data_IF_364405547027
#
_entry.id   IF_364405547027
#
_cell.length_a   1.000
_cell.length_b   1.000
_cell.length_c   1.000
_cell.angle_alpha   90.00
_cell.angle_beta   90.00
_cell.angle_gamma   90.00
#
_symmetry.space_group_name_H-M   'P 1'
#
loop_
_entity.id
_entity.type
_entity.pdbx_description
1 polymer ?
#
# COMPACT_ATOMS: atom_id res chain seq x y z
N UNK A 1 -12.31 -11.12 29.90
CA UNK A 1 -12.36 -10.71 28.45
C UNK A 1 -12.58 -9.81 27.93
N UNK A 2 -12.97 -9.06 28.74
CA UNK A 2 -12.39 -7.39 27.89
C UNK A 2 -11.17 -7.06 27.96
N UNK A 3 -10.26 -7.09 28.56
CA UNK A 3 -8.73 -6.90 27.64
C UNK A 3 -8.38 -7.27 26.53
N UNK A 4 -8.51 -8.69 26.44
CA UNK A 4 -8.19 -9.29 24.74
C UNK A 4 -8.78 -8.35 23.75
N UNK A 5 -10.11 -8.23 23.86
CA UNK A 5 -10.93 -7.48 22.73
C UNK A 5 -10.78 -6.15 22.45
N UNK A 6 -10.30 -5.63 23.42
CA UNK A 6 -9.34 -4.18 23.55
C UNK A 6 -8.36 -3.90 23.08
N UNK A 7 -7.28 -5.06 23.45
CA UNK A 7 -6.22 -5.35 22.54
C UNK A 7 -6.20 -5.58 21.01
N UNK A 8 -6.79 -6.25 20.51
CA UNK A 8 -7.22 -6.36 18.84
C UNK A 8 -8.28 -5.13 18.76
N UNK A 9 -8.92 -4.53 19.65
CA UNK A 9 -9.30 -3.30 18.56
C UNK A 9 -8.03 -2.01 18.47
N UNK A 10 -7.11 -1.99 19.79
CA UNK A 10 -5.38 -1.19 19.17
C UNK A 10 -5.17 -1.96 18.37
N UNK A 11 -4.74 -3.43 17.61
CA UNK A 11 -4.01 -3.54 17.03
C UNK A 11 -4.96 -3.39 15.83
N UNK A 12 -6.20 -3.40 15.57
CA UNK A 12 -6.68 -2.89 14.06
C UNK A 12 -6.73 -1.83 13.89
N UNK A 13 -6.63 -0.79 14.84
CA UNK A 13 -6.31 0.40 14.64
C UNK A 13 -5.54 1.10 13.74
N UNK A 14 -4.45 0.36 14.46
CA UNK A 14 -2.67 0.19 13.61
C UNK A 14 -2.82 -0.20 12.56
N UNK A 15 -2.90 -1.20 12.42
CA UNK A 15 -2.70 -2.39 11.54
C UNK A 15 -2.57 -1.98 10.04
N UNK A 16 -3.85 -0.90 9.35
CA UNK A 16 -3.65 -0.66 7.96
C UNK A 16 -2.34 0.70 7.92
N UNK A 17 -1.74 1.50 8.59
CA UNK A 17 -0.57 2.03 8.72
C UNK A 17 0.71 1.27 8.79
N UNK A 18 0.92 0.27 9.89
CA UNK A 18 1.90 -0.81 9.80
C UNK A 18 2.20 -1.44 8.98
N UNK A 19 0.96 -1.92 8.53
CA UNK A 19 1.05 -3.30 7.16
C UNK A 19 1.11 -2.32 5.83
N UNK A 20 0.14 -1.59 5.66
CA UNK A 20 0.79 0.12 4.29
C UNK A 20 2.39 0.22 4.57
N UNK A 21 3.15 0.64 5.32
CA UNK A 21 4.12 1.06 5.78
C UNK A 21 5.49 0.00 5.21
N UNK A 22 4.73 -1.51 5.96
CA UNK A 22 6.19 -2.83 5.39
C UNK A 22 5.96 -3.00 3.94
N UNK A 23 4.40 -2.89 3.63
CA UNK A 23 4.31 -3.02 1.86
C UNK A 23 4.84 -2.16 1.34
N UNK A 24 4.93 -0.92 1.75
CA UNK A 24 5.43 0.05 0.69
C UNK A 24 6.68 -0.08 0.94
N UNK A 25 7.81 -0.03 1.87
CA UNK A 25 9.31 -0.89 2.16
C UNK A 25 9.64 -1.26 1.21
N UNK A 26 8.87 -2.89 1.32
CA UNK A 26 9.38 -3.63 0.63
C UNK A 26 9.35 -3.56 -0.76
N UNK A 27 7.92 -3.00 -1.50
CA UNK A 27 7.26 -2.68 -3.01
C UNK A 27 8.11 -1.71 -3.32
N UNK A 28 9.12 -1.01 -2.84
CA UNK A 28 9.71 0.53 -2.96
C UNK A 28 11.29 0.16 -3.04
N UNK A 29 11.92 -1.23 -2.30
CA UNK A 29 12.90 -1.43 -2.14
C UNK A 29 13.13 -2.18 -3.61
N UNK A 30 12.21 -3.07 -4.15
CA UNK A 30 12.27 -3.96 -4.92
C UNK A 30 12.13 -3.10 -6.36
N UNK A 31 11.75 -2.12 -6.29
CA UNK A 31 11.56 -1.28 -7.95
C UNK A 31 12.40 -0.44 -7.61
N UNK A 32 13.48 0.21 -6.16
CA UNK A 32 14.13 1.11 -6.60
C UNK A 32 15.69 0.33 -6.85
N UNK A 33 15.80 -1.16 -6.07
CA UNK A 33 16.70 -1.87 -6.71
C UNK A 33 17.01 -2.33 -8.32
N UNK A 34 15.88 -2.49 -9.14
CA UNK A 34 15.68 -1.93 -11.03
C UNK A 34 16.04 -0.65 -11.21
N UNK A 35 15.20 0.07 -10.17
CA UNK A 35 16.19 1.77 -10.79
C UNK A 35 17.34 1.87 -10.67
N UNK A 36 18.03 1.56 -9.64
CA UNK A 36 19.45 1.56 -9.58
C UNK A 36 20.02 0.83 -10.80
N UNK A 37 19.79 -0.47 -10.92
CA UNK A 37 20.05 -1.43 -12.21
C UNK A 37 20.12 -0.55 -13.80
N UNK A 38 19.28 -0.06 -13.68
CA UNK A 38 18.98 1.10 -14.85
C UNK A 38 20.17 1.98 -15.43
N UNK A 39 19.69 2.73 -14.31
CA UNK A 39 20.58 3.72 -14.04
C UNK A 39 22.28 3.50 -14.52
N UNK A 40 22.61 2.28 -14.11
CA UNK A 40 24.20 1.84 -14.54
C UNK A 40 24.05 1.82 -15.78
N UNK A 41 22.61 1.67 -16.90
CA UNK A 41 22.91 1.46 -18.42
C UNK A 41 22.82 2.17 -18.97
N UNK A 42 22.19 3.73 -18.32
CA UNK A 42 21.77 4.57 -19.14
C UNK A 42 22.08 5.74 -18.73
N UNK A 43 22.30 7.01 -19.16
CA UNK A 43 22.76 8.33 -18.82
C UNK A 43 21.73 9.02 -18.93
N UNK A 44 20.45 8.82 -18.38
CA UNK A 44 19.29 9.41 -18.97
C UNK A 44 17.97 9.15 -18.24
N UNK A 45 16.54 9.65 -17.68
CA UNK A 45 15.35 9.04 -17.43
C UNK A 45 15.84 8.70 -15.46
N UNK A 46 16.84 9.11 -15.27
CA UNK A 46 16.63 8.90 -14.01
C UNK A 46 15.48 9.20 -13.05
N UNK A 47 14.68 10.58 -13.23
CA UNK A 47 13.70 10.86 -12.65
C UNK A 47 12.13 9.95 -13.16
N UNK A 48 12.31 9.39 -14.11
CA UNK A 48 11.19 8.29 -14.68
C UNK A 48 11.61 7.03 -13.84
N UNK A 49 12.87 6.67 -13.74
CA UNK A 49 13.05 5.21 -12.82
C UNK A 49 12.66 5.31 -11.10
N UNK A 50 13.44 6.59 -11.07
CA UNK A 50 13.18 7.01 -9.53
C UNK A 50 11.52 6.99 -9.26
N UNK A 51 10.85 7.96 -10.16
CA UNK A 51 9.03 7.98 -9.86
C UNK A 51 8.46 6.77 -9.71
N UNK A 52 9.00 6.13 -10.82
CA UNK A 52 8.57 4.48 -10.79
C UNK A 52 8.94 3.65 -9.63
N UNK A 53 9.63 4.02 -8.85
CA UNK A 53 10.23 2.91 -7.98
C UNK A 53 9.43 3.65 -6.71
N UNK A 54 8.50 4.59 -6.49
CA UNK A 54 8.49 4.89 -5.23
C UNK A 54 6.20 4.91 -5.72
N UNK A 55 6.26 4.41 -6.65
CA UNK A 55 4.37 4.26 -6.80
C UNK A 55 4.06 2.91 -5.54
N UNK A 56 4.82 2.06 -5.20
CA UNK A 56 4.32 1.94 -3.95
C UNK A 56 4.31 2.10 -2.95
N UNK A 57 4.62 3.49 -2.69
CA UNK A 57 4.20 4.34 -1.21
C UNK A 57 2.77 4.77 -1.28
N UNK A 58 2.02 4.65 -2.11
CA UNK A 58 0.59 5.05 -2.12
C UNK A 58 -0.25 3.96 -0.69
N UNK A 59 0.40 2.63 -0.70
CA UNK A 59 -0.45 1.84 0.07
C UNK A 59 -0.24 2.77 1.62
N UNK A 60 0.95 2.81 1.90
CA UNK A 60 1.02 3.71 3.19
C UNK A 60 0.35 5.11 3.78
N UNK A 61 -0.21 5.61 2.33
CA UNK A 61 -0.66 6.94 2.77
C UNK A 61 -2.34 6.63 2.84
N UNK A 62 -2.81 5.49 1.85
CA UNK A 62 -4.16 4.63 2.07
C UNK A 62 -4.27 4.45 3.40
N UNK A 63 -3.12 3.77 4.17
CA UNK A 63 -2.89 3.12 5.32
C UNK A 63 -3.14 4.08 6.77
N UNK A 64 -2.70 5.38 6.65
CA UNK A 64 -2.97 6.31 7.15
C UNK A 64 -4.13 7.07 7.02
N UNK A 65 -4.53 6.88 6.34
CA UNK A 65 -6.42 7.38 6.08
C UNK A 65 -6.91 6.72 6.91
N UNK A 66 -7.36 5.55 6.66
CA UNK A 66 -7.98 4.75 7.01
C UNK A 66 -8.10 4.37 9.09
N UNK A 67 -6.38 4.37 9.19
CA UNK A 67 -6.51 4.33 10.72
C UNK A 67 -6.98 5.76 11.57
N UNK A 68 -6.61 6.77 10.65
CA UNK A 68 -7.58 7.76 10.83
C UNK A 68 -8.90 7.87 11.12
N UNK A 69 -9.66 7.38 9.57
CA UNK A 69 -10.82 6.89 9.50
C UNK A 69 -11.77 6.02 10.51
N UNK A 70 -10.73 5.55 11.20
CA UNK A 70 -11.26 4.49 12.72
C UNK A 70 -10.75 5.03 13.85
N UNK A 71 -10.15 5.89 13.40
CA UNK A 71 -9.93 6.18 15.32
C UNK A 71 -11.02 7.09 16.01
N UNK A 72 -11.62 6.19 16.97
CA UNK A 72 -12.51 6.17 17.99
C UNK A 72 -11.83 5.53 19.50
N UNK A 73 -12.65 5.58 20.31
CA UNK A 73 -12.64 5.17 21.71
C UNK A 73 -12.94 3.41 21.46
N UNK A 74 -11.77 2.69 22.19
CA UNK A 74 -11.61 1.33 21.78
C UNK A 74 -12.23 0.77 23.01
N UNK A 75 -13.52 0.32 22.73
CA UNK A 75 -14.45 -0.44 23.84
C UNK A 75 -14.88 -1.74 23.20
N UNK A 76 -15.13 -2.89 23.96
CA UNK A 76 -15.39 -3.81 23.75
C UNK A 76 -17.04 -4.36 22.43
N UNK A 77 -17.42 -2.81 22.33
CA UNK A 77 -18.13 -2.62 21.41
C UNK A 77 -17.63 -2.62 19.93
N UNK A 78 -16.76 -1.74 20.13
CA UNK A 78 -15.95 -1.26 18.58
C UNK A 78 -14.89 -1.72 18.60
N UNK A 79 -14.45 -2.20 19.13
CA UNK A 79 -12.90 -3.02 19.09
C UNK A 79 -13.11 -4.25 18.10
N UNK A 80 -14.18 -4.98 18.00
CA UNK A 80 -14.18 -6.33 16.69
C UNK A 80 -14.21 -5.55 15.43
N UNK A 81 -14.96 -4.13 14.95
CA UNK A 81 -15.29 -3.87 13.75
C UNK A 81 -14.35 -3.12 13.79
N UNK A 82 -12.98 -2.20 14.64
CA UNK A 82 -11.55 -1.62 14.52
C UNK A 82 -10.56 -2.99 14.05
N UNK A 83 -11.11 -4.49 14.78
CA UNK A 83 -9.77 -5.26 14.18
C UNK A 83 -9.85 -6.04 12.82
N UNK A 84 -11.50 -6.05 12.59
CA UNK A 84 -11.48 -6.92 11.28
C UNK A 84 -11.51 -5.62 9.86
N UNK A 85 -11.86 -4.66 10.23
CA UNK A 85 -11.30 -3.63 9.26
C UNK A 85 -10.22 -3.66 8.93
N UNK A 86 -9.28 -3.04 10.27
CA UNK A 86 -8.04 -2.70 10.27
C UNK A 86 -7.19 -3.59 9.50
N UNK A 87 -7.52 -4.88 10.38
CA UNK A 87 -6.19 -5.81 9.82
C UNK A 87 -6.63 -6.05 8.41
N UNK A 88 -7.33 -6.42 7.88
CA UNK A 88 -7.96 -6.87 6.68
C UNK A 88 -7.65 -5.73 6.01
N UNK A 89 -7.92 -4.50 5.84
CA UNK A 89 -7.40 -3.84 5.11
C UNK A 89 -5.94 -3.39 5.15
N UNK A 90 -5.26 -3.51 5.89
CA UNK A 90 -3.64 -3.44 6.09
C UNK A 90 -2.92 -4.86 5.32
N UNK A 91 -3.14 -6.09 5.66
CA UNK A 91 -3.24 -6.86 4.91
C UNK A 91 -3.25 -6.85 3.46
N UNK A 92 -4.33 -6.15 2.81
CA UNK A 92 -4.47 -5.91 1.38
C UNK A 92 -3.29 -4.98 1.01
N UNK A 93 -3.12 -3.81 1.54
CA UNK A 93 -2.24 -3.07 1.47
C UNK A 93 -0.68 -3.35 1.42
N UNK A 94 -0.59 -4.45 3.04
CA UNK A 94 0.83 -4.90 2.35
C UNK A 94 1.03 -5.74 0.69
N UNK A 95 -0.11 -6.50 0.78
CA UNK A 95 0.06 -7.37 -0.58
C UNK A 95 0.44 -6.81 -1.60
N UNK A 96 -0.46 -5.54 -1.88
CA UNK A 96 -0.68 -4.89 -3.17
C UNK A 96 0.56 -4.19 -3.39
N UNK A 97 0.90 -3.55 -2.23
CA UNK A 97 2.42 -2.57 -2.21
C UNK A 97 3.35 -3.32 -2.87
N UNK A 98 3.89 -4.72 -2.70
CA UNK A 98 4.64 -5.95 -2.65
C UNK A 98 4.79 -6.49 -4.07
N UNK A 99 3.33 -6.28 -4.58
CA UNK A 99 3.12 -6.69 -6.01
C UNK A 99 3.55 -5.70 -7.21
N UNK A 100 3.14 -4.20 -6.82
CA UNK A 100 3.00 -3.67 -7.29
C UNK A 100 4.41 -2.62 -7.61
N UNK A 101 5.62 -2.92 -6.55
CA UNK A 101 6.70 -2.94 -6.29
C UNK A 101 7.22 -3.86 -7.88
N UNK A 102 6.91 -5.07 -8.23
CA UNK A 102 7.34 -6.27 -8.79
C UNK A 102 6.77 -5.89 -10.10
N UNK A 103 5.96 -5.55 -10.23
CA UNK A 103 5.55 -4.28 -11.67
C UNK A 103 6.23 -3.37 -12.28
N UNK A 104 6.35 -2.32 -11.00
CA UNK A 104 7.14 -1.17 -11.40
C UNK A 104 8.45 -1.69 -11.95
N UNK A 105 9.12 -2.27 -11.17
CA UNK A 105 10.83 -2.86 -11.38
C UNK A 105 10.62 -3.55 -12.73
N UNK A 106 9.48 -4.38 -13.34
CA UNK A 106 9.50 -4.59 -14.61
C UNK A 106 9.43 -3.74 -15.89
N UNK A 107 8.33 -2.95 -15.05
CA UNK A 107 8.18 -1.21 -15.92
C UNK A 107 9.50 -0.63 -16.29
N UNK A 108 10.46 -0.48 -14.94
CA UNK A 108 11.97 0.29 -15.17
C UNK A 108 12.47 -0.57 -16.12
N UNK A 109 12.86 -2.04 -15.79
CA UNK A 109 13.69 -3.36 -17.08
C UNK A 109 13.04 -2.73 -18.24
N UNK A 110 12.11 -2.67 -18.72
CA UNK A 110 11.47 -2.63 -20.00
C UNK A 110 11.68 -1.30 -20.72
N UNK A 111 11.80 -0.14 -20.03
CA UNK A 111 11.63 1.38 -19.68
C UNK A 111 13.19 2.04 -20.33
N UNK A 112 14.50 0.82 -19.51
CA UNK A 112 15.90 1.43 -20.22
C UNK A 112 15.66 0.91 -21.32
N UNK A 113 15.32 -0.52 -21.90
CA UNK A 113 15.57 -0.92 -23.25
C UNK A 113 15.07 0.24 -24.00
N UNK A 114 13.48 -0.24 -24.22
CA UNK A 114 12.49 0.54 -24.79
C UNK A 114 11.62 1.62 -24.03
N UNK A 115 12.17 3.02 -24.44
CA UNK A 115 11.68 4.21 -23.60
C UNK A 115 10.68 4.37 -24.45
N UNK A 116 9.78 4.35 -24.86
CA UNK A 116 8.78 4.52 -25.96
C UNK A 116 7.92 3.98 -25.73
N UNK A 117 7.67 2.48 -25.02
CA UNK A 117 6.59 1.74 -23.86
C UNK A 117 6.57 1.81 -22.74
N UNK A 118 6.95 3.19 -21.93
CA UNK A 118 7.16 3.74 -20.63
C UNK A 118 6.12 3.41 -20.46
N UNK A 119 4.70 4.19 -20.97
CA UNK A 119 3.38 5.23 -20.18
C UNK A 119 2.39 3.23 -20.38
N UNK A 120 2.96 2.00 -21.45
CA UNK A 120 2.01 1.00 -21.45
C UNK A 120 2.91 -0.09 -20.64
N UNK A 121 3.78 0.05 -19.99
CA UNK A 121 4.65 -0.47 -19.22
C UNK A 121 4.13 -0.49 -17.74
N UNK A 122 3.48 0.46 -17.31
CA UNK A 122 3.09 1.17 -16.05
C UNK A 122 1.58 0.31 -15.95
N UNK A 123 1.11 -0.24 -17.04
CA UNK A 123 -0.58 -0.77 -16.98
C UNK A 123 -0.25 -1.77 -15.62
N UNK A 124 0.36 -2.75 -15.62
CA UNK A 124 0.24 -3.79 -14.35
C UNK A 124 0.07 -3.34 -13.20
N UNK A 125 1.09 -2.19 -13.05
CA UNK A 125 1.55 -1.35 -11.69
C UNK A 125 -0.20 -0.35 -11.25
N UNK A 126 -0.77 -0.56 -12.36
CA UNK A 126 -1.48 0.93 -11.93
C UNK A 126 -3.00 -0.03 -11.70
N UNK A 127 -3.05 -1.70 -11.84
CA UNK A 127 -4.04 -2.84 -12.17
C UNK A 127 -3.93 -3.17 -10.36
N UNK A 128 -2.27 -2.80 -9.93
CA UNK A 128 -2.15 -3.51 -8.60
C UNK A 128 -2.85 -2.24 -7.88
N UNK A 129 -2.49 -1.16 -8.15
CA UNK A 129 -2.98 -0.17 -7.47
C UNK A 129 -4.37 -0.16 -7.24
N UNK A 130 -5.26 -0.49 -8.24
CA UNK A 130 -6.76 -0.12 -8.19
C UNK A 130 -7.37 -1.47 -7.19
N UNK A 131 -6.81 -2.43 -6.90
CA UNK A 131 -6.98 -3.07 -5.76
C UNK A 131 -6.82 -2.80 -4.75
N UNK A 132 -5.31 -1.90 -4.72
CA UNK A 132 -5.11 -1.09 -3.32
C UNK A 132 -6.72 -0.45 -2.74
N UNK A 133 -6.66 0.74 -3.85
CA UNK A 133 -7.80 1.62 -4.05
C UNK A 133 -9.25 1.06 -3.90
N UNK A 134 -9.70 -0.09 -4.13
CA UNK A 134 -10.74 -0.67 -3.60
C UNK A 134 -10.71 -1.30 -1.99
N UNK A 135 -9.64 -1.65 -1.60
CA UNK A 135 -10.16 -1.74 -0.42
C UNK A 135 -9.90 -0.54 0.34
N UNK A 136 -8.72 0.36 -0.13
CA UNK A 136 -9.32 1.78 0.95
C UNK A 136 -10.54 2.46 0.73
N UNK A 137 -11.12 1.99 -0.09
CA UNK A 137 -12.48 2.65 -0.50
C UNK A 137 -13.76 2.24 0.39
N UNK A 138 -14.02 0.46 0.51
CA UNK A 138 -14.53 -0.08 1.40
C UNK A 138 -14.58 0.27 2.93
N UNK A 139 -13.13 -0.19 3.18
CA UNK A 139 -12.59 0.55 4.88
C UNK A 139 -13.19 1.55 4.92
N UNK A 140 -13.12 2.55 4.24
CA UNK A 140 -13.59 4.29 4.70
C UNK A 140 -15.36 3.97 4.76
N UNK A 141 -15.85 3.29 3.77
CA UNK A 141 -17.85 3.00 3.71
C UNK A 141 -17.58 2.33 5.26
N UNK A 142 -17.42 1.50 5.26
CA UNK A 142 -16.90 0.09 6.73
C UNK A 142 -17.24 1.15 7.97
N UNK A 143 -15.54 2.11 7.95
CA UNK A 143 -15.72 2.90 8.98
C UNK A 143 -16.63 3.87 9.40
N UNK A 144 -17.23 4.46 8.61
CA UNK A 144 -18.42 5.33 8.40
C UNK A 144 -19.77 4.79 9.32
N UNK A 145 -20.01 3.19 9.52
CA UNK A 145 -20.73 2.61 10.06
C UNK A 145 -20.83 2.18 10.99
N UNK A 146 -19.77 2.43 11.66
CA UNK A 146 -19.07 1.53 12.69
C UNK A 146 -19.80 2.75 14.22
N UNK A 147 -20.60 2.49 15.08
CA UNK A 147 -20.84 3.23 16.89
C UNK A 147 -20.28 4.00 17.26
N UNK A 148 -20.12 5.38 17.28
CA UNK A 148 -19.33 6.08 18.22
C UNK A 148 -20.18 6.05 19.02
#
# INVERSE_FOLDING_TARGET
>A
MNEFVTALGWAGLFAPMALGAIGSTIGCAVAGQAAIGAMVDTDSGYGRYIGVSVMPSSQVIYGIVIMFSLQRDVTPETAPALFGIGLLSGFALLFSAMRQGQACASAIHASKTKPEIFGLSLAPAAIVEGFAVFAFVFALVLAGGIPG
#
